data_IF_466770242946
#
_entry.id   IF_466770242946
#
_cell.length_a   1.000
_cell.length_b   1.000
_cell.length_c   1.000
_cell.angle_alpha   90.00
_cell.angle_beta   90.00
_cell.angle_gamma   90.00
#
_symmetry.space_group_name_H-M   'P 1'
#
loop_
_entity.id
_entity.type
_entity.pdbx_description
1 polymer ?
#
# COMPACT_ATOMS: atom_id res chain seq x y z
N UNK A 1 31.28 32.92 7.64
CA UNK A 1 30.12 32.37 8.63
C UNK A 1 29.14 31.75 7.61
N UNK A 2 30.00 30.57 7.07
CA UNK A 2 29.45 29.92 5.55
C UNK A 2 27.97 29.64 5.87
N UNK A 3 26.75 30.34 5.19
CA UNK A 3 25.88 29.40 5.07
C UNK A 3 25.57 28.06 4.93
N UNK A 4 24.97 27.40 5.44
CA UNK A 4 24.77 25.49 5.78
C UNK A 4 23.63 25.70 5.39
N UNK A 5 22.71 26.30 5.23
CA UNK A 5 21.12 26.25 4.60
C UNK A 5 20.63 25.80 3.39
N UNK A 6 21.41 25.52 2.79
CA UNK A 6 21.27 24.68 1.14
C UNK A 6 21.91 23.50 1.23
N UNK A 7 21.93 22.73 2.11
CA UNK A 7 22.92 21.18 2.04
C UNK A 7 21.37 20.67 1.42
N UNK A 8 21.30 20.16 0.06
CA UNK A 8 20.18 19.20 -0.23
C UNK A 8 20.10 17.80 0.71
N UNK A 9 19.22 17.76 1.66
CA UNK A 9 19.17 16.28 2.32
C UNK A 9 19.32 15.45 1.69
N UNK A 10 20.30 14.43 1.69
CA UNK A 10 20.67 12.88 0.86
C UNK A 10 19.05 12.54 0.14
N UNK A 11 18.53 12.23 -1.11
CA UNK A 11 17.24 12.35 -1.47
C UNK A 11 16.71 10.69 -1.04
N UNK A 12 18.00 9.96 -0.26
CA UNK A 12 17.40 8.81 0.58
C UNK A 12 16.81 9.28 1.79
N UNK A 13 17.23 9.91 2.82
CA UNK A 13 16.53 10.51 3.64
C UNK A 13 15.19 10.94 3.67
N UNK A 14 14.78 12.15 2.59
CA UNK A 14 13.26 12.18 1.73
C UNK A 14 12.38 11.09 1.23
N UNK A 15 12.86 9.98 1.29
CA UNK A 15 12.33 8.71 0.80
C UNK A 15 12.09 8.12 1.40
N UNK A 16 13.06 7.73 2.43
CA UNK A 16 12.43 7.27 3.97
C UNK A 16 11.34 7.93 4.73
N UNK A 17 11.31 9.22 4.41
CA UNK A 17 10.49 10.36 5.45
C UNK A 17 9.26 9.45 4.93
N UNK A 18 8.93 9.48 3.79
CA UNK A 18 7.56 8.67 2.86
C UNK A 18 7.45 7.53 2.77
N UNK A 19 7.99 6.83 3.32
CA UNK A 19 7.78 5.20 3.56
C UNK A 19 6.63 4.56 5.07
N UNK A 20 5.88 4.24 5.03
CA UNK A 20 5.18 3.91 6.07
C UNK A 20 5.50 2.43 6.32
N UNK A 21 5.36 1.44 5.52
CA UNK A 21 5.64 0.20 6.30
C UNK A 21 6.66 -0.35 5.00
N UNK A 22 8.01 -1.29 4.79
CA UNK A 22 7.80 -2.37 4.02
C UNK A 22 7.03 -3.39 3.92
N UNK A 23 6.23 -3.90 2.77
CA UNK A 23 5.25 -5.01 2.70
C UNK A 23 6.08 -6.11 2.21
N UNK A 24 6.50 -7.20 2.77
CA UNK A 24 7.22 -8.17 2.33
C UNK A 24 6.24 -9.14 1.55
N UNK A 25 5.12 -9.03 1.62
CA UNK A 25 4.00 -9.67 0.51
C UNK A 25 4.27 -8.81 -0.84
N UNK A 26 4.25 -7.52 -0.96
CA UNK A 26 4.16 -7.24 -2.14
C UNK A 26 5.74 -6.65 -2.81
N UNK A 27 6.67 -7.49 -1.66
CA UNK A 27 8.38 -6.98 -1.91
C UNK A 27 8.63 -5.46 -2.38
N UNK A 28 7.60 -4.38 -1.36
CA UNK A 28 7.84 -3.15 -2.35
C UNK A 28 7.10 -2.43 -1.00
N UNK A 29 7.74 -0.98 -0.56
CA UNK A 29 7.61 -0.37 0.16
C UNK A 29 6.03 0.73 -0.12
N UNK A 30 5.09 0.61 0.70
CA UNK A 30 4.13 1.34 1.17
C UNK A 30 4.47 2.59 1.72
N UNK A 31 3.65 3.73 1.01
CA UNK A 31 3.88 5.03 1.71
C UNK A 31 3.16 5.85 1.17
N UNK A 32 2.91 7.05 1.37
CA UNK A 32 2.29 8.30 0.77
C UNK A 32 1.88 8.22 -0.76
N UNK A 33 2.69 7.87 -1.78
CA UNK A 33 2.41 8.24 -2.92
C UNK A 33 1.39 6.20 -3.54
N UNK A 34 1.63 5.29 -3.19
CA UNK A 34 0.85 4.31 -3.37
C UNK A 34 -0.09 3.73 -1.97
N UNK A 35 -0.37 4.59 -0.95
CA UNK A 35 -0.91 3.83 -0.36
C UNK A 35 -2.26 4.09 -0.83
N UNK A 36 -3.21 4.62 -1.42
CA UNK A 36 -4.50 4.30 -2.31
C UNK A 36 -4.63 3.37 -3.23
N UNK A 37 -3.78 2.98 -3.60
CA UNK A 37 -3.42 1.16 -4.28
C UNK A 37 -3.19 0.49 -4.07
N UNK A 38 -2.65 0.68 -2.52
CA UNK A 38 -2.52 -0.70 -1.85
C UNK A 38 -3.68 -0.68 -0.79
N UNK A 39 -4.41 0.03 -0.02
CA UNK A 39 -5.55 0.08 0.34
C UNK A 39 -6.95 -0.40 -0.32
N UNK A 40 -6.87 -0.01 -1.91
CA UNK A 40 -7.53 -0.44 -2.88
C UNK A 40 -7.65 -2.36 -2.70
N UNK A 41 -6.43 -2.50 -2.99
CA UNK A 41 -5.49 -3.78 -2.65
C UNK A 41 -6.12 -4.44 -1.92
N UNK A 42 -6.05 -4.34 -0.66
CA UNK A 42 -6.28 -4.88 0.28
C UNK A 42 -7.71 -5.31 0.29
N UNK A 43 -8.76 -4.18 0.31
CA UNK A 43 -10.39 -4.41 0.07
C UNK A 43 -10.75 -5.26 -0.92
N UNK A 44 -9.79 -5.00 -2.35
CA UNK A 44 -10.16 -5.94 -3.70
C UNK A 44 -9.74 -7.38 -2.78
N UNK A 45 -9.12 -7.78 -2.21
CA UNK A 45 -8.74 -9.19 -1.87
C UNK A 45 -9.57 -9.45 -0.96
N UNK A 46 -9.96 -8.73 0.12
CA UNK A 46 -11.21 -8.74 1.13
C UNK A 46 -12.35 -9.66 0.43
N UNK A 47 -12.63 -8.53 -0.62
CA UNK A 47 -14.14 -9.04 -1.28
C UNK A 47 -13.93 -10.26 -2.08
N UNK A 48 -12.65 -10.73 -2.70
CA UNK A 48 -12.32 -11.26 -3.73
C UNK A 48 -12.33 -13.10 -2.58
N UNK A 49 -12.13 -12.71 -1.55
CA UNK A 49 -12.01 -13.89 -0.78
C UNK A 49 -13.78 -14.37 -0.24
N UNK A 50 -14.57 -13.21 0.14
CA UNK A 50 -15.69 -12.98 0.34
C UNK A 50 -16.47 -14.04 -0.82
N UNK A 51 -16.28 -13.51 -2.11
CA UNK A 51 -17.25 -13.64 -3.05
C UNK A 51 -16.92 -15.18 -3.50
N UNK A 52 -15.15 -15.46 -3.55
CA UNK A 52 -15.10 -17.18 -3.79
C UNK A 52 -15.55 -17.73 -2.59
N UNK A 53 -15.98 -17.52 -1.59
CA UNK A 53 -16.48 -18.23 -0.08
C UNK A 53 -18.05 -18.44 -0.63
N UNK A 54 -18.60 -17.20 -0.38
CA UNK A 54 -20.02 -17.19 -1.42
C UNK A 54 -20.51 -18.28 -2.21
N UNK A 55 -19.98 -18.11 -3.46
CA UNK A 55 -20.59 -18.74 -4.95
C UNK A 55 -19.99 -20.15 -4.54
N UNK A 56 -18.70 -20.68 -4.30
CA UNK A 56 -18.39 -21.96 -3.67
C UNK A 56 -18.60 -22.70 -2.89
N UNK A 57 -19.73 -21.85 -1.61
CA UNK A 57 -20.38 -22.61 -0.62
C UNK A 57 -21.94 -22.71 -1.73
N UNK A 58 -22.32 -21.83 -2.04
CA UNK A 58 -23.38 -21.98 -2.69
C UNK A 58 -23.23 -23.09 -3.75
N UNK A 59 -22.61 -23.27 -4.28
CA UNK A 59 -21.93 -24.35 -5.43
C UNK A 59 -22.02 -26.11 -5.05
N UNK A 60 -21.48 -25.81 -3.16
CA UNK A 60 -21.40 -27.16 -2.69
C UNK A 60 -23.37 -27.65 -2.37
N UNK A 61 -23.64 -27.13 -1.57
CA UNK A 61 -25.43 -26.31 -1.01
C UNK A 61 -25.75 -27.00 -2.24
N UNK A 62 -25.83 -26.35 -3.45
CA UNK A 62 -26.73 -26.64 -4.91
C UNK A 62 -26.22 -28.00 -4.85
N UNK A 63 -25.44 -28.46 -4.85
CA UNK A 63 -24.95 -29.88 -5.54
C UNK A 63 -25.67 -30.79 -4.16
N UNK A 64 -25.31 -30.73 -3.27
CA UNK A 64 -25.94 -30.99 -1.86
C UNK A 64 -27.47 -31.93 -1.80
N UNK A 65 -28.06 -30.58 -2.12
CA UNK A 65 -29.68 -31.02 -1.94
C UNK A 65 -30.02 -31.69 -3.74
N UNK A 66 -29.48 -32.03 -4.20
CA UNK A 66 -29.72 -32.96 -5.32
C UNK A 66 -29.61 -34.68 -4.90
N UNK A 67 -28.50 -34.80 -3.79
CA UNK A 67 -27.98 -35.98 -3.15
C UNK A 67 -28.86 -36.61 -2.05
N UNK A 68 -28.87 -37.77 -1.95
CA UNK A 68 -29.24 -38.80 -0.70
C UNK A 68 -27.75 -38.45 0.17
N UNK A 69 -26.77 -37.93 0.61
CA UNK A 69 -25.94 -37.31 1.46
C UNK A 69 -24.92 -36.30 1.01
N UNK A 70 -24.64 -35.63 1.93
CA UNK A 70 -23.62 -34.53 1.76
C UNK A 70 -22.19 -35.05 1.67
N UNK A 71 -21.95 -36.41 2.12
CA UNK A 71 -20.50 -36.67 1.93
C UNK A 71 -20.00 -36.99 0.32
N UNK A 72 -21.11 -37.67 -0.61
CA UNK A 72 -21.58 -37.48 -1.88
C UNK A 72 -21.05 -36.20 -2.59
N UNK A 73 -22.05 -35.43 -2.33
CA UNK A 73 -21.41 -33.69 -2.95
C UNK A 73 -19.89 -33.43 -2.68
N UNK A 74 -19.68 -33.63 -1.70
CA UNK A 74 -18.10 -32.88 -0.99
C UNK A 74 -17.34 -33.87 -2.39
N UNK A 75 -17.88 -35.06 -2.47
CA UNK A 75 -16.83 -36.08 -3.31
C UNK A 75 -16.66 -35.52 -4.79
N UNK A 76 -17.89 -34.79 -4.92
CA UNK A 76 -18.11 -34.49 -6.50
C UNK A 76 -17.63 -33.09 -6.49
N UNK A 77 -18.04 -32.77 -5.60
CA UNK A 77 -16.87 -31.27 -5.67
C UNK A 77 -15.58 -30.49 -4.67
N UNK A 78 -14.79 -31.15 -5.55
CA UNK A 78 -13.58 -31.64 -4.14
C UNK A 78 -12.68 -29.86 -4.16
N UNK A 79 -13.16 -29.40 -5.69
CA UNK A 79 -12.67 -28.17 -5.57
C UNK A 79 -13.35 -27.37 -4.98
N UNK A 80 -14.24 -26.64 -5.25
CA UNK A 80 -15.53 -25.41 -4.43
C UNK A 80 -15.03 -26.06 -2.87
N UNK A 81 -15.14 -27.16 -2.21
CA UNK A 81 -14.94 -27.37 -1.10
C UNK A 81 -13.32 -26.98 -0.49
N UNK A 82 -12.24 -27.40 -0.97
CA UNK A 82 -11.18 -26.60 -0.83
C UNK A 82 -11.05 -24.71 -1.26
N UNK A 83 -11.57 -24.73 -1.54
CA UNK A 83 -11.69 -22.98 -1.77
C UNK A 83 -12.60 -22.63 -0.74
N UNK A 84 -13.89 -23.24 -0.26
CA UNK A 84 -14.48 -22.84 0.65
C UNK A 84 -13.39 -22.65 2.59
N UNK A 85 -13.29 -23.91 2.16
CA UNK A 85 -11.84 -23.91 3.63
C UNK A 85 -10.43 -23.09 3.30
N UNK A 86 -10.14 -23.19 2.58
CA UNK A 86 -8.64 -22.15 2.35
C UNK A 86 -9.12 -20.69 2.32
N UNK A 87 -10.19 -20.15 1.54
CA UNK A 87 -10.72 -18.56 2.17
C UNK A 87 -11.16 -18.74 3.29
N UNK A 88 -12.35 -19.59 3.92
CA UNK A 88 -12.35 -19.02 5.40
C UNK A 88 -11.09 -18.59 6.17
N UNK A 89 -9.91 -19.92 6.05
CA UNK A 89 -8.86 -19.28 6.71
C UNK A 89 -8.50 -18.14 7.01
N UNK A 90 -8.16 -17.58 5.12
CA UNK A 90 -7.55 -16.48 5.16
C UNK A 90 -8.80 -15.16 5.24
N UNK A 91 -10.24 -15.77 5.17
CA UNK A 91 -10.66 -14.39 5.68
C UNK A 91 -10.67 -13.67 7.00
N UNK A 92 -9.93 -14.40 7.70
CA UNK A 92 -9.68 -13.77 9.57
C UNK A 92 -8.27 -13.00 8.81
N UNK A 93 -7.40 -13.34 8.69
CA UNK A 93 -6.50 -12.47 8.47
C UNK A 93 -6.84 -10.79 7.82
N UNK A 94 -6.94 -11.35 6.69
CA UNK A 94 -7.58 -10.57 5.57
C UNK A 94 -8.63 -9.32 5.91
N UNK A 95 -10.11 -9.89 7.20
CA UNK A 95 -10.80 -9.44 7.68
C UNK A 95 -9.88 -8.00 8.72
N UNK A 96 -9.20 -8.65 9.37
CA UNK A 96 -7.91 -8.07 10.32
C UNK A 96 -7.25 -6.84 9.53
N UNK A 97 -6.39 -7.53 8.90
CA UNK A 97 -6.22 -6.19 7.74
C UNK A 97 -6.38 -5.17 7.37
N UNK A 98 -8.04 -5.62 6.52
CA UNK A 98 -9.12 -4.55 5.98
C UNK A 98 -9.26 -3.88 7.34
N UNK A 99 -9.67 -4.25 8.37
CA UNK A 99 -10.24 -3.27 8.82
C UNK A 99 -9.65 -2.72 9.90
N UNK A 100 -8.54 -2.75 10.11
CA UNK A 100 -7.31 -2.15 10.68
C UNK A 100 -7.05 -0.82 9.36
N UNK A 101 -6.92 -0.84 8.25
CA UNK A 101 -7.17 -0.15 8.06
C UNK A 101 -8.21 0.62 7.01
N UNK A 102 -9.26 0.39 7.48
CA UNK A 102 -10.74 1.08 7.29
C UNK A 102 -10.72 2.14 8.24
N UNK A 103 -10.18 1.36 9.66
CA UNK A 103 -10.55 2.49 10.55
C UNK A 103 -9.32 2.99 11.10
N UNK A 104 -8.23 3.12 10.52
CA UNK A 104 -7.18 4.61 10.18
C UNK A 104 -7.49 5.10 9.08
N UNK A 105 -8.20 5.04 7.86
CA UNK A 105 -9.09 5.61 7.04
C UNK A 105 -10.59 6.80 7.63
N UNK A 106 -10.93 5.88 8.60
CA UNK A 106 -12.24 6.42 8.75
C UNK A 106 -11.78 7.32 9.83
N UNK A 107 -10.93 7.30 10.36
CA UNK A 107 -10.22 8.49 11.45
C UNK A 107 -9.94 9.63 11.26
N UNK A 108 -9.37 10.06 9.49
CA UNK A 108 -8.73 10.65 9.17
C UNK A 108 -7.30 11.33 9.56
N UNK A 109 -6.84 10.16 9.99
CA UNK A 109 -5.50 10.24 10.61
C UNK A 109 -4.43 10.18 8.96
N UNK A 110 -4.39 11.51 9.11
CA UNK A 110 -3.63 11.31 7.49
C UNK A 110 -1.68 10.90 7.61
N UNK A 111 -1.46 10.36 6.22
CA UNK A 111 0.06 9.99 6.56
C UNK A 111 0.88 11.41 6.82
N UNK A 112 0.72 12.36 6.63
CA UNK A 112 1.44 13.45 7.28
C UNK A 112 0.99 13.68 8.73
N UNK A 113 0.19 12.74 9.75
CA UNK A 113 0.36 13.30 11.18
C UNK A 113 0.63 12.30 11.86
N UNK A 114 0.67 10.86 11.21
CA UNK A 114 1.80 9.69 11.33
C UNK A 114 3.44 9.91 11.55
N UNK A 115 3.54 10.87 10.46
CA UNK A 115 5.06 10.84 10.42
C UNK A 115 5.34 12.22 11.29
N UNK A 116 4.80 12.94 11.60
CA UNK A 116 5.15 13.98 12.54
C UNK A 116 4.60 14.22 14.00
N UNK A 117 3.51 12.83 14.49
CA UNK A 117 3.40 13.33 15.98
C UNK A 117 3.17 11.76 16.19
N UNK A 118 3.75 11.94 17.89
CA UNK A 118 3.61 10.77 18.72
C UNK A 118 1.91 10.74 18.95
N UNK A 119 1.01 11.22 17.83
CA UNK A 119 -0.39 10.98 18.17
C UNK A 119 -0.98 9.67 18.39
N UNK A 120 -0.43 8.54 17.77
CA UNK A 120 -0.45 7.34 17.62
C UNK A 120 -0.42 7.00 19.05
N UNK A 121 0.26 7.35 20.48
CA UNK A 121 0.57 6.86 21.66
C UNK A 121 -0.43 7.99 22.68
N UNK A 122 -1.49 8.47 22.04
CA UNK A 122 -2.20 9.17 22.52
C UNK A 122 -3.85 9.18 21.72
N UNK A 123 -4.45 8.01 22.37
CA UNK A 123 -6.00 7.88 21.68
C UNK A 123 -6.81 8.87 21.69
N UNK A 124 -6.76 10.45 22.68
CA UNK A 124 -7.83 10.97 23.07
C UNK A 124 -7.36 12.19 22.60
N UNK A 125 -6.74 12.60 21.60
CA UNK A 125 -6.12 14.14 20.86
C UNK A 125 -7.00 13.77 20.10
N UNK A 126 -7.93 15.05 20.13
CA UNK A 126 -8.50 15.79 18.80
C UNK A 126 -7.85 15.89 17.32
N UNK A 127 -8.22 14.94 16.42
CA UNK A 127 -7.98 15.32 15.18
C UNK A 127 -8.32 16.49 14.29
N UNK A 128 -7.37 17.47 13.84
CA UNK A 128 -7.95 18.61 13.24
C UNK A 128 -8.28 18.29 11.64
N UNK A 129 -8.45 17.12 10.80
CA UNK A 129 -9.23 16.65 9.96
C UNK A 129 -10.38 15.47 10.19
N UNK A 130 -10.65 15.52 11.55
CA UNK A 130 -11.74 14.47 11.15
C UNK A 130 -12.86 15.37 11.24
N UNK A 131 -13.71 15.08 9.79
CA UNK A 131 -14.35 15.46 9.03
C UNK A 131 -16.30 15.02 9.84
N UNK A 132 -15.94 14.29 10.79
CA UNK A 132 -17.32 13.84 11.80
C UNK A 132 -17.97 12.48 11.15
N UNK A 133 -17.70 12.36 9.87
CA UNK A 133 -18.15 11.12 8.98
C UNK A 133 -16.99 10.37 8.35
N UNK A 134 -17.43 9.49 9.17
CA UNK A 134 -16.05 8.61 8.23
C UNK A 134 -16.21 8.44 6.80
N UNK A 135 -17.24 8.03 6.18
CA UNK A 135 -17.39 8.42 4.81
C UNK A 135 -16.61 9.72 4.00
N UNK A 136 -16.86 10.45 4.49
CA UNK A 136 -16.10 11.72 4.22
C UNK A 136 -14.86 11.85 3.94
N UNK A 137 -14.35 11.24 5.47
CA UNK A 137 -12.80 11.22 5.41
C UNK A 137 -12.24 9.74 4.46
N UNK A 138 -13.13 8.88 4.19
CA UNK A 138 -12.44 7.89 3.25
C UNK A 138 -12.64 8.55 1.77
N UNK A 139 -13.45 9.42 1.71
CA UNK A 139 -13.58 10.03 0.08
C UNK A 139 -12.70 10.72 -0.48
N UNK A 140 -12.41 11.84 0.94
CA UNK A 140 -11.20 12.66 1.06
C UNK A 140 -9.77 12.00 0.50
N UNK A 141 -9.41 10.92 0.97
CA UNK A 141 -8.27 10.19 1.40
C UNK A 141 -8.12 9.43 -0.11
N UNK A 142 -9.18 8.71 -0.43
CA UNK A 142 -9.22 8.40 -1.83
C UNK A 142 -9.09 9.46 -2.78
N UNK A 143 -10.05 10.19 -2.91
CA UNK A 143 -10.30 10.81 -3.97
C UNK A 143 -8.82 12.26 -4.17
N UNK A 144 -8.23 12.74 -3.34
CA UNK A 144 -7.01 13.50 -3.07
C UNK A 144 -6.30 13.25 -4.77
N UNK A 145 -5.76 14.14 -5.00
CA UNK A 145 -4.69 14.10 -5.92
C UNK A 145 -3.50 13.57 -5.93
N UNK A 146 -2.43 12.73 -6.62
CA UNK A 146 -2.16 12.10 -6.67
C UNK A 146 -0.40 12.75 -6.33
N UNK A 147 0.26 12.72 -5.12
CA UNK A 147 1.31 13.52 -4.82
C UNK A 147 2.60 13.48 -5.94
N UNK A 148 2.66 15.16 -6.01
CA UNK A 148 4.13 15.18 -7.11
C UNK A 148 5.57 14.21 -6.49
N UNK A 149 5.88 13.77 -7.61
CA UNK A 149 7.62 13.23 -7.37
C UNK A 149 8.38 14.41 -7.30
N UNK A 150 9.29 14.36 -6.31
CA UNK A 150 10.53 15.50 -6.34
C UNK A 150 11.16 14.66 -6.56
N UNK A 151 11.66 13.47 -7.12
CA UNK A 151 13.01 12.76 -7.90
C UNK A 151 12.65 13.35 -9.59
N UNK A 152 12.88 14.52 -9.73
CA UNK A 152 13.47 14.71 -10.98
C UNK A 152 14.11 13.49 -11.94
N UNK A 153 13.56 12.14 -12.24
CA UNK A 153 14.28 11.27 -12.59
C UNK A 153 15.43 11.29 -13.97
N UNK A 154 14.69 12.21 -14.93
CA UNK A 154 15.77 12.69 -16.03
C UNK A 154 16.75 13.46 -15.88
N UNK A 155 16.51 14.57 -15.29
CA UNK A 155 17.76 15.32 -14.25
C UNK A 155 19.00 14.60 -13.47
N UNK A 156 18.10 13.22 -12.87
CA UNK A 156 19.39 12.37 -12.12
C UNK A 156 19.92 11.35 -13.11
N UNK A 157 19.61 11.24 -14.36
CA UNK A 157 19.98 9.99 -15.47
C UNK A 157 20.88 11.08 -16.27
N UNK A 158 20.13 12.52 -16.58
CA UNK A 158 21.27 13.50 -17.45
C UNK A 158 22.62 13.67 -15.91
N UNK A 159 22.33 13.93 -15.25
CA UNK A 159 23.40 14.25 -14.26
C UNK A 159 24.99 13.07 -14.15
N UNK A 160 23.82 11.69 -14.06
CA UNK A 160 24.63 10.56 -13.87
C UNK A 160 25.54 10.23 -15.45
N UNK A 161 24.78 10.41 -16.53
CA UNK A 161 25.58 10.68 -18.07
C UNK A 161 26.15 11.37 -17.88
N UNK A 162 26.59 12.66 -17.75
CA UNK A 162 27.25 13.60 -17.63
C UNK A 162 28.35 13.35 -17.05
N UNK A 163 28.57 12.94 -15.64
CA UNK A 163 29.89 12.43 -15.01
C UNK A 163 30.07 11.33 -15.52
N UNK A 164 29.44 9.99 -15.86
CA UNK A 164 30.33 9.04 -16.79
C UNK A 164 31.33 9.30 -18.07
N UNK A 165 30.49 10.24 -18.96
CA UNK A 165 31.23 10.91 -20.01
C UNK A 165 32.34 11.16 -19.54
N UNK A 166 32.48 12.22 -18.45
CA UNK A 166 33.56 12.91 -18.36
C UNK A 166 34.56 12.31 -17.39
N UNK A 167 34.07 11.36 -16.97
CA UNK A 167 34.93 9.91 -16.63
C UNK A 167 35.50 9.04 -17.90
N UNK A 168 35.15 8.96 -18.75
CA UNK A 168 35.54 8.33 -19.80
C UNK A 168 36.55 8.74 -20.54
N UNK A 169 36.40 10.38 -20.92
CA UNK A 169 37.39 11.08 -21.41
C UNK A 169 38.08 12.24 -20.20
N UNK A 170 39.10 11.93 -19.95
CA UNK A 170 40.35 12.52 -19.30
C UNK A 170 40.53 14.07 -20.30
N UNK A 171 40.80 14.94 -18.92
CA UNK A 171 40.83 16.58 -19.61
C UNK A 171 42.55 16.38 -20.33
N UNK A 172 42.08 16.46 -21.56
CA UNK A 172 43.03 17.01 -22.81
C UNK A 172 44.29 18.33 -22.24
N UNK A 173 45.46 17.22 -21.74
CA UNK A 173 46.18 18.04 -21.29
C UNK A 173 46.75 18.98 -22.20
N UNK A 174 46.84 20.53 -21.81
CA UNK A 174 46.60 21.55 -22.60
C UNK A 174 48.28 22.02 -21.80
N UNK A 175 49.39 21.46 -23.10
CA UNK A 175 50.71 21.73 -22.69
C UNK A 175 50.55 23.44 -22.37
N UNK A 176 51.43 23.88 -22.17
CA UNK A 176 52.01 25.91 -22.67
C UNK A 176 52.95 25.70 -23.37
N UNK A 177 52.70 26.74 -24.50
CA UNK A 177 53.79 26.80 -25.32
C UNK A 177 54.34 27.88 -24.73
#
# INVERSE_FOLDING_TARGET
>A
MSDYSLIPLPKDVIIKENEDHHCIWLNNCVGKRNYKSFFTFIISCFLLCCYVVAFSLYHVIFIALGMNSFGDALKQTPVSFFNVLFCLLLLFPMSCLAGYHCFLVMRGVTTHEQLRSNLAANPFEEHPFDFGNPFSNMIHILCRPHNKSYIARRKFAEEVYEIENISHHPPLHITPS
#
